data_IF_217820940887
#
_entry.id   IF_217820940887
#
_cell.length_a   1.000
_cell.length_b   1.000
_cell.length_c   1.000
_cell.angle_alpha   90.00
_cell.angle_beta   90.00
_cell.angle_gamma   90.00
#
_symmetry.space_group_name_H-M   'P 1'
#
loop_
_entity.id
_entity.type
_entity.pdbx_description
1 polymer ?
#
# COMPACT_ATOMS: atom_id res chain seq x y z
N UNK A 1 1.74 -8.92 -6.54
CA UNK A 1 1.55 -7.11 -6.16
C UNK A 1 0.99 -6.74 -8.09
N UNK A 2 -0.37 -7.30 -7.79
CA UNK A 2 -0.99 -6.82 -8.78
C UNK A 2 -1.20 -4.97 -8.99
N UNK A 3 -1.37 -4.65 -10.42
CA UNK A 3 -1.29 -3.65 -10.62
C UNK A 3 -2.03 -2.35 -9.46
N UNK A 4 -3.23 -2.64 -9.06
CA UNK A 4 -3.94 -2.18 -7.77
C UNK A 4 -2.93 -2.08 -6.70
N UNK A 5 -2.49 -2.71 -6.53
CA UNK A 5 -1.56 -2.76 -5.06
C UNK A 5 -0.14 -1.42 -5.51
N UNK A 6 0.20 -1.52 -6.26
CA UNK A 6 1.07 -0.49 -7.08
C UNK A 6 0.43 0.86 -6.77
N UNK A 7 -0.68 0.97 -7.56
CA UNK A 7 -1.40 2.19 -7.71
C UNK A 7 -1.39 2.86 -6.19
N UNK A 8 -2.32 2.07 -5.14
CA UNK A 8 -2.13 1.93 -3.77
C UNK A 8 -1.14 2.08 -3.19
N UNK A 9 -0.18 1.44 -3.16
CA UNK A 9 1.08 1.62 -1.86
C UNK A 9 1.23 3.34 -2.12
N UNK A 10 1.73 3.96 -3.69
CA UNK A 10 2.26 5.02 -4.34
C UNK A 10 1.35 5.92 -2.42
N UNK A 11 -0.14 5.67 -3.03
CA UNK A 11 -0.97 6.94 -2.82
C UNK A 11 -1.04 6.93 -0.78
N UNK A 12 -0.65 5.56 -0.62
CA UNK A 12 -0.59 5.21 1.17
C UNK A 12 0.65 5.61 1.65
N UNK A 13 2.02 5.43 0.75
CA UNK A 13 3.21 6.34 0.63
C UNK A 13 3.60 7.25 1.06
N UNK A 14 3.04 8.41 0.16
CA UNK A 14 3.05 9.66 0.01
C UNK A 14 2.16 10.19 1.19
N UNK A 15 0.76 9.47 1.85
CA UNK A 15 -0.15 9.84 2.97
C UNK A 15 0.67 9.66 4.33
N UNK A 16 1.47 8.29 4.25
CA UNK A 16 2.27 7.95 5.40
C UNK A 16 3.30 8.94 5.89
N UNK A 17 4.02 9.45 4.92
CA UNK A 17 5.29 9.98 4.92
C UNK A 17 4.75 11.54 5.18
N UNK A 18 3.71 11.70 4.90
CA UNK A 18 2.86 13.11 5.34
C UNK A 18 2.54 13.03 6.58
N UNK A 19 2.10 12.16 7.00
CA UNK A 19 1.38 11.72 8.05
C UNK A 19 2.47 11.65 9.26
N UNK A 20 3.55 10.90 9.39
CA UNK A 20 5.17 10.89 9.87
C UNK A 20 5.66 12.22 10.05
N UNK A 21 5.83 13.01 8.99
CA UNK A 21 6.17 14.15 9.23
C UNK A 21 5.30 15.69 10.03
N UNK A 22 4.13 15.30 9.98
CA UNK A 22 3.53 16.10 10.66
C UNK A 22 3.52 15.40 12.36
N UNK A 23 3.88 14.17 12.56
CA UNK A 23 4.09 13.70 14.13
C UNK A 23 5.14 14.58 14.35
N UNK A 24 6.45 14.31 13.30
CA UNK A 24 7.92 14.70 14.02
C UNK A 24 7.57 16.55 14.22
N UNK A 25 6.69 17.16 13.60
CA UNK A 25 6.66 18.99 13.63
C UNK A 25 5.88 18.33 15.32
N UNK A 26 4.63 18.25 15.33
CA UNK A 26 4.14 18.11 16.83
C UNK A 26 5.26 17.68 18.09
N UNK A 27 6.62 17.40 18.08
CA UNK A 27 7.31 16.74 18.49
C UNK A 27 8.53 17.68 18.34
N UNK A 28 8.16 19.14 17.88
CA UNK A 28 9.13 20.32 17.58
C UNK A 28 10.62 19.84 16.53
N UNK A 29 10.39 18.65 16.02
CA UNK A 29 11.42 18.70 15.30
C UNK A 29 11.61 19.10 14.08
N UNK A 30 12.20 20.28 13.77
CA UNK A 30 11.84 20.90 12.72
C UNK A 30 13.06 20.81 11.77
N UNK A 31 14.16 19.68 11.77
CA UNK A 31 15.10 19.81 10.88
C UNK A 31 14.78 18.88 9.64
N UNK A 32 16.27 19.31 8.53
CA UNK A 32 16.18 18.74 7.39
C UNK A 32 16.03 17.03 7.46
N UNK A 33 16.26 16.13 8.80
CA UNK A 33 16.70 14.62 9.06
C UNK A 33 15.13 14.43 9.11
N UNK A 34 14.46 15.07 9.97
CA UNK A 34 12.93 14.63 10.06
C UNK A 34 12.34 14.45 8.59
N UNK A 35 12.05 15.06 7.60
CA UNK A 35 12.28 14.87 6.33
C UNK A 35 12.36 13.35 5.83
N UNK A 36 14.05 13.69 6.17
CA UNK A 36 14.79 12.32 5.59
C UNK A 36 13.83 10.96 6.03
N UNK A 37 13.76 11.03 7.24
CA UNK A 37 13.52 9.81 8.25
C UNK A 37 12.14 9.60 7.81
N UNK A 38 11.01 10.56 7.72
CA UNK A 38 9.16 11.38 7.28
C UNK A 38 9.46 9.85 5.87
N UNK A 39 10.16 10.34 5.08
CA UNK A 39 10.67 9.81 3.51
C UNK A 39 10.57 8.19 3.51
N UNK A 40 11.67 7.93 4.41
CA UNK A 40 12.08 6.42 4.27
C UNK A 40 10.90 5.78 5.08
N UNK A 41 10.82 6.26 6.40
CA UNK A 41 9.19 5.31 6.78
C UNK A 41 8.32 5.25 5.61
N UNK A 42 8.13 6.00 5.11
CA UNK A 42 6.40 6.17 3.90
C UNK A 42 6.78 5.41 2.94
N UNK A 43 8.12 5.38 2.29
CA UNK A 43 8.51 3.81 1.21
C UNK A 43 8.21 3.11 2.20
N UNK A 44 8.93 2.57 3.15
CA UNK A 44 9.27 1.52 3.91
C UNK A 44 7.84 0.53 4.09
N UNK A 45 7.07 1.46 4.07
CA UNK A 45 5.41 1.56 4.43
C UNK A 45 4.35 0.98 3.31
N UNK A 46 4.57 2.20 2.36
CA UNK A 46 4.19 1.87 1.21
C UNK A 46 4.00 0.69 0.65
N UNK A 47 4.39 -0.41 0.98
CA UNK A 47 4.83 -1.50 0.36
C UNK A 47 3.69 -2.55 1.33
N UNK A 48 3.99 -2.76 2.25
CA UNK A 48 3.05 -3.48 3.39
C UNK A 48 1.69 -3.16 3.47
N UNK A 49 1.37 -1.62 3.08
CA UNK A 49 -0.21 -0.98 3.51
C UNK A 49 -0.82 -0.74 2.35
N UNK A 50 0.55 -0.94 0.60
CA UNK A 50 -0.42 -1.29 -0.21
C UNK A 50 -1.15 -2.65 -0.70
N UNK A 51 -0.15 -3.55 0.18
CA UNK A 51 -0.90 -4.97 0.27
C UNK A 51 -2.31 -5.43 0.53
N UNK A 52 -1.49 -4.65 1.90
CA UNK A 52 -3.50 -4.95 2.46
C UNK A 52 -4.15 -4.30 2.61
N UNK A 53 -4.35 -2.82 1.67
CA UNK A 53 -5.57 -2.21 1.33
C UNK A 53 -5.73 -3.37 0.37
N UNK A 54 -5.10 -3.28 -0.71
CA UNK A 54 -5.85 -4.64 -1.95
C UNK A 54 -6.20 -5.40 -2.04
N UNK A 55 -5.69 -6.38 -0.64
CA UNK A 55 -6.31 -7.50 -0.48
C UNK A 55 -7.42 -7.22 0.27
N UNK A 56 -7.85 -6.06 1.15
CA UNK A 56 -9.09 -5.73 1.86
C UNK A 56 -10.27 -5.38 0.87
N UNK A 57 -10.00 -4.15 -0.46
CA UNK A 57 -10.38 -4.07 -0.95
C UNK A 57 -11.55 -5.35 -2.81
N UNK A 58 -10.02 -6.10 -2.94
CA UNK A 58 -10.83 -7.41 -2.95
C UNK A 58 -11.36 -8.08 -2.38
N UNK A 59 -11.42 -8.08 -1.16
CA UNK A 59 -12.21 -9.28 -0.26
C UNK A 59 -13.89 -8.33 -0.34
N UNK A 60 -14.10 -7.04 -0.08
CA UNK A 60 -14.91 -6.60 0.11
C UNK A 60 -16.21 -6.10 -1.57
N UNK A 61 -15.21 -6.02 -2.26
CA UNK A 61 -15.83 -6.30 -3.90
C UNK A 61 -16.63 -7.14 -4.05
N UNK A 62 -18.24 -6.85 -4.09
CA UNK A 62 -18.87 -8.12 -4.50
C UNK A 62 -18.62 -8.56 -5.71
N UNK A 63 -18.41 -7.64 -6.40
CA UNK A 63 -18.46 -7.93 -8.45
C UNK A 63 -16.99 -9.03 -8.53
N UNK A 64 -15.97 -9.14 -7.48
CA UNK A 64 -14.72 -9.76 -7.37
C UNK A 64 -15.05 -11.37 -7.84
N UNK A 65 -15.61 -11.58 -8.52
CA UNK A 65 -15.59 -12.88 -8.95
C UNK A 65 -14.32 -13.78 -9.28
N UNK A 66 -13.61 -14.31 -8.17
CA UNK A 66 -12.65 -15.58 -8.27
C UNK A 66 -13.27 -16.63 -9.29
N UNK A 67 -12.69 -15.80 -10.66
CA UNK A 67 -12.99 -17.36 -11.39
C UNK A 67 -11.54 -18.02 -11.96
N UNK A 68 -10.58 -17.59 -10.97
CA UNK A 68 -9.30 -18.83 -11.26
C UNK A 68 -9.80 -19.83 -10.16
N UNK A 69 -10.31 -20.65 -11.14
CA UNK A 69 -10.90 -22.31 -10.89
C UNK A 69 -9.67 -22.82 -9.54
N UNK A 70 -10.10 -23.86 -8.69
CA UNK A 70 -9.14 -24.26 -7.58
C UNK A 70 -8.33 -25.22 -8.86
N UNK A 71 -7.67 -25.06 -9.32
CA UNK A 71 -7.20 -25.96 -10.27
C UNK A 71 -5.33 -25.89 -9.76
N UNK A 72 -4.29 -27.01 -10.34
CA UNK A 72 -3.20 -27.17 -9.82
C UNK A 72 -2.55 -25.98 -10.09
N UNK A 73 -2.85 -25.54 -11.31
CA UNK A 73 -1.94 -24.03 -11.93
C UNK A 73 -2.92 -23.26 -12.08
N UNK A 74 -2.55 -21.56 -11.44
CA UNK A 74 -3.00 -20.62 -11.65
C UNK A 74 -3.56 -20.23 -13.04
N UNK A 75 -4.60 -19.77 -12.96
CA UNK A 75 -5.48 -19.46 -14.53
C UNK A 75 -4.94 -17.55 -14.69
N UNK A 76 -3.80 -18.09 -15.56
CA UNK A 76 -3.40 -16.68 -16.22
C UNK A 76 -4.17 -15.67 -17.01
N UNK A 77 -5.40 -16.13 -16.70
CA UNK A 77 -6.38 -15.07 -17.18
C UNK A 77 -7.43 -14.34 -15.76
N UNK A 78 -6.87 -15.31 -14.62
CA UNK A 78 -7.80 -14.97 -13.41
C UNK A 78 -7.47 -13.57 -12.70
N UNK A 79 -7.81 -12.83 -12.00
CA UNK A 79 -7.54 -11.35 -11.43
C UNK A 79 -6.45 -12.29 -10.08
N UNK A 80 -5.12 -11.06 -10.95
CA UNK A 80 -3.89 -11.36 -10.13
C UNK A 80 -3.67 -10.94 -8.91
N UNK A 81 -3.01 -11.89 -7.86
CA UNK A 81 -3.23 -11.59 -6.12
C UNK A 81 -2.07 -10.69 -5.60
#
# INVERSE_FOLDING_TARGET
MDRLAYFIAHIAGASIAGAALIVFFIFGWYSWTAFAVAGVIGLVAAWPVGKVISVRIKKNDPNWHYSGGVGIVPDPKAPEL
#
